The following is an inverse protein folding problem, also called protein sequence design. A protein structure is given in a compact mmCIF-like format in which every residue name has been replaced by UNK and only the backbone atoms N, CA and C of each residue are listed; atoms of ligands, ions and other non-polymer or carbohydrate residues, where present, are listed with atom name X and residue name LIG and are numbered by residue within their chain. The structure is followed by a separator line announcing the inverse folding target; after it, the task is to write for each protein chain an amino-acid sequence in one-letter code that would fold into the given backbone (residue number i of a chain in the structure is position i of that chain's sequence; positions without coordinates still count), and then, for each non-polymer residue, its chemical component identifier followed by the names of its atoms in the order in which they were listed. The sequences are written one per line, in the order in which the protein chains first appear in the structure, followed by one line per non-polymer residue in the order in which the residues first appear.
data_IF_989766741424
#
_entry.id   IF_989766741424
#
_cell.length_a   1.000
_cell.length_b   1.000
_cell.length_c   1.000
_cell.angle_alpha   90.00
_cell.angle_beta   90.00
_cell.angle_gamma   90.00
#
_symmetry.space_group_name_H-M   'P 1'
#
loop_
_entity.id
_entity.type
_entity.pdbx_description
1 polymer ?
#
# COMPACT_ATOMS: atom_id res chain seq x y z
N UNK A 1 -9.55 -15.93 -20.90
CA UNK A 1 -10.40 -15.03 -20.81
C UNK A 1 -11.09 -15.24 -19.63
N UNK A 2 -10.98 -15.79 -18.91
CA UNK A 2 -11.52 -16.03 -17.40
C UNK A 2 -10.23 -15.44 -16.16
N UNK A 3 -9.05 -15.84 -16.92
CA UNK A 3 -7.54 -15.44 -15.94
C UNK A 3 -7.59 -13.90 -15.58
N UNK A 4 -8.23 -13.24 -16.99
CA UNK A 4 -7.68 -12.23 -17.22
C UNK A 4 -8.74 -10.93 -16.72
N UNK A 5 -10.21 -11.63 -16.56
CA UNK A 5 -11.64 -10.97 -16.25
C UNK A 5 -10.90 -11.03 -14.62
N UNK A 6 -10.49 -12.51 -14.00
CA UNK A 6 -10.10 -12.32 -12.77
C UNK A 6 -8.98 -11.50 -11.89
N UNK A 7 -7.97 -10.93 -12.85
CA UNK A 7 -7.30 -10.35 -12.44
C UNK A 7 -7.53 -9.01 -12.80
N UNK A 8 -8.52 -8.43 -13.15
CA UNK A 8 -9.13 -6.97 -13.63
C UNK A 8 -9.98 -6.88 -12.17
N UNK A 9 -10.76 -7.75 -11.79
CA UNK A 9 -11.15 -7.70 -10.05
C UNK A 9 -10.26 -7.69 -9.01
N UNK A 10 -9.79 -8.28 -9.56
CA UNK A 10 -8.34 -8.27 -8.21
C UNK A 10 -7.89 -7.05 -7.82
N UNK A 11 -7.31 -6.21 -9.67
CA UNK A 11 -6.50 -4.97 -9.16
C UNK A 11 -7.90 -3.80 -9.53
N UNK A 12 -9.11 -4.07 -9.42
CA UNK A 12 -10.35 -3.01 -9.18
C UNK A 12 -10.42 -2.92 -7.26
N UNK A 13 -10.44 -4.10 -7.03
CA UNK A 13 -10.46 -4.54 -5.62
C UNK A 13 -9.53 -3.99 -4.54
N UNK A 14 -8.15 -3.74 -5.41
CA UNK A 14 -6.94 -3.26 -4.60
C UNK A 14 -6.93 -1.71 -4.82
N UNK A 15 -7.17 -1.24 -5.87
CA UNK A 15 -7.54 -0.01 -6.23
C UNK A 15 -8.64 0.65 -4.79
N UNK A 16 -9.56 -0.18 -5.04
CA UNK A 16 -10.83 0.57 -4.51
C UNK A 16 -10.01 0.70 -3.00
N UNK A 17 -9.77 -0.26 -2.19
CA UNK A 17 -8.93 -0.35 -1.14
C UNK A 17 -7.67 0.52 -0.29
N UNK A 18 -7.31 1.24 -1.76
CA UNK A 18 -5.86 1.59 -1.51
C UNK A 18 -6.28 3.04 -1.85
N UNK A 19 -7.63 3.72 -2.37
CA UNK A 19 -8.62 5.21 -2.53
C UNK A 19 -8.53 5.19 -0.73
N UNK A 20 -9.85 4.04 -0.68
CA UNK A 20 -10.03 4.30 0.76
C UNK A 20 -9.12 4.69 2.14
N UNK A 21 -7.88 4.06 1.72
CA UNK A 21 -6.71 3.80 2.98
C UNK A 21 -6.26 5.63 2.91
N UNK A 22 -5.89 5.86 1.16
CA UNK A 22 -5.66 7.64 1.44
C UNK A 22 -6.63 8.89 1.82
N UNK A 23 -7.87 8.34 1.37
CA UNK A 23 -8.88 9.14 2.05
C UNK A 23 -8.84 9.21 3.34
N UNK A 24 -8.78 8.08 4.23
CA UNK A 24 -8.86 8.12 5.65
C UNK A 24 -7.57 8.43 6.07
N UNK A 25 -6.34 8.83 5.89
CA UNK A 25 -5.35 9.24 6.12
C UNK A 25 -5.05 10.54 5.81
N UNK A 26 -5.24 10.62 4.50
CA UNK A 26 -6.01 12.66 4.17
C UNK A 26 -6.98 13.33 5.86
N UNK A 27 -8.02 12.40 5.75
CA UNK A 27 -9.01 12.96 6.95
C UNK A 27 -8.30 12.81 7.85
N UNK A 28 -7.74 12.26 8.63
CA UNK A 28 -6.68 11.66 9.97
C UNK A 28 -5.66 12.81 9.56
N UNK A 29 -4.79 13.59 8.68
CA UNK A 29 -3.77 14.17 8.42
C UNK A 29 -4.29 15.93 8.84
N UNK A 30 -5.80 16.34 8.22
CA UNK A 30 -6.84 17.41 8.32
C UNK A 30 -7.39 17.64 9.95
N UNK A 31 -7.69 16.15 10.42
CA UNK A 31 -7.52 16.26 12.13
C UNK A 31 -6.77 16.50 12.70
N UNK A 32 -5.34 16.18 12.69
CA UNK A 32 -4.47 16.29 13.83
C UNK A 32 -4.10 17.89 13.38
N UNK A 33 -3.94 18.36 12.07
CA UNK A 33 -3.53 19.86 12.08
C UNK A 33 -4.74 20.56 12.31
N UNK A 34 -5.72 20.50 12.65
CA UNK A 34 -7.07 20.80 13.60
C UNK A 34 -6.81 20.96 15.03
N UNK A 35 -6.52 19.73 15.47
CA UNK A 35 -6.10 19.92 16.58
C UNK A 35 -4.81 20.44 17.08
N UNK A 36 -4.09 20.63 16.12
CA UNK A 36 -2.63 21.06 16.53
C UNK A 36 -2.68 22.91 16.36
N UNK A 37 -3.87 23.09 15.82
CA UNK A 37 -4.19 24.42 15.55
C UNK A 37 -5.26 24.86 16.66
N UNK A 38 -5.76 24.06 17.28
CA UNK A 38 -6.64 24.45 18.14
C UNK A 38 -5.76 24.38 19.71
N UNK A 39 -5.05 23.63 19.63
CA UNK A 39 -3.78 23.68 20.89
C UNK A 39 -2.82 25.01 21.03
N UNK A 40 -2.60 25.56 19.93
CA UNK A 40 -1.84 27.13 19.10
C UNK A 40 -2.92 27.75 19.78
N UNK A 41 -3.76 27.73 18.95
CA UNK A 41 -4.89 29.24 19.17
C UNK A 41 -5.25 28.95 21.34
N UNK A 42 -5.64 28.02 21.42
CA UNK A 42 -5.76 27.79 23.40
C UNK A 42 -3.87 28.46 24.04
N UNK A 43 -3.05 27.73 23.21
CA UNK A 43 -2.06 28.42 24.14
C UNK A 43 -1.25 29.85 24.36
N UNK A 44 -2.15 30.30 22.97
CA UNK A 44 -2.32 32.06 22.65
C UNK A 44 -3.28 32.60 23.78
N UNK A 45 -4.49 31.97 23.77
CA UNK A 45 -5.41 32.78 24.64
C UNK A 45 -4.88 32.47 25.98
N UNK A 46 -4.11 31.41 26.51
CA UNK A 46 -4.36 31.67 27.55
C UNK A 46 -2.41 32.52 28.22
N UNK A 47 -1.91 32.81 27.20
CA UNK A 47 -0.87 34.38 27.61
C UNK A 47 -1.71 35.42 27.18
N UNK A 48 -2.85 35.54 26.44
CA UNK A 48 -3.03 37.00 26.31
C UNK A 48 -4.11 37.46 27.56
N UNK A 49 -4.69 38.59 27.45
CA UNK A 49 -5.57 39.10 28.94
C UNK A 49 -6.63 38.83 28.34
N UNK A 50 -7.29 38.01 27.66
CA UNK A 50 -8.91 37.57 27.60
C UNK A 50 -9.38 37.12 28.90
N UNK A 51 -10.79 37.29 29.83
CA UNK A 51 -11.62 36.41 30.58
C UNK A 51 -11.28 35.65 31.30
N UNK A 52 -11.04 35.25 32.59
CA UNK A 52 -11.05 34.21 33.21
C UNK A 52 -11.41 32.76 32.34
N UNK A 53 -12.75 32.76 32.28
CA UNK A 53 -13.77 31.76 31.97
C UNK A 53 -13.30 31.39 30.30
N UNK A 54 -12.67 31.98 29.76
CA UNK A 54 -12.05 31.61 28.41
C UNK A 54 -10.66 30.86 28.57
N UNK A 55 -9.82 31.30 29.55
CA UNK A 55 -8.58 30.75 30.33
C UNK A 55 -8.95 29.85 30.73
N UNK A 56 -9.96 28.96 31.68
CA UNK A 56 -10.07 28.27 32.10
C UNK A 56 -10.90 27.20 31.18
N UNK A 57 -11.28 27.45 29.80
CA UNK A 57 -11.60 26.66 29.13
C UNK A 57 -10.29 25.89 28.27
N UNK A 58 -9.55 27.27 28.02
CA UNK A 58 -8.31 26.72 27.18
C UNK A 58 -8.09 25.69 28.05
N UNK A 59 -7.23 25.58 29.17
CA UNK A 59 -6.71 24.76 30.22
C UNK A 59 -7.22 23.65 29.81
N UNK A 60 -8.60 23.52 30.12
CA UNK A 60 -9.37 22.07 30.23
C UNK A 60 -9.12 21.34 29.12
N UNK A 61 -8.78 22.24 27.27
CA UNK A 61 -8.88 21.85 26.28
C UNK A 61 -7.13 20.93 25.69
N UNK A 62 -6.43 21.75 26.55
CA UNK A 62 -5.35 21.47 26.57
C UNK A 62 -4.93 19.99 27.63
N UNK A 63 -5.35 20.01 28.74
CA UNK A 63 -5.37 18.90 29.50
C UNK A 63 -6.16 17.47 29.20
N UNK A 64 -7.41 17.72 28.37
CA UNK A 64 -8.01 16.41 27.52
C UNK A 64 -6.80 16.35 26.39
N UNK A 65 -6.27 17.04 25.59
CA UNK A 65 -5.47 16.79 24.69
C UNK A 65 -4.50 16.21 25.49
N UNK A 66 -3.85 16.64 26.12
CA UNK A 66 -2.74 15.49 26.93
C UNK A 66 -3.19 14.48 27.66
N UNK A 67 -4.30 14.00 27.81
CA UNK A 67 -4.36 13.03 28.69
C UNK A 67 -5.62 11.85 27.37
N UNK A 68 -5.78 12.57 26.26
CA UNK A 68 -6.70 11.76 25.91
C UNK A 68 -5.70 11.74 24.64
N UNK A 69 -5.55 12.77 23.70
CA UNK A 69 -4.79 12.71 21.96
C UNK A 69 -3.41 11.88 22.31
N UNK A 70 -3.65 11.00 21.34
CA UNK A 70 -2.79 9.90 20.83
C UNK A 70 -2.95 10.42 19.38
N UNK A 71 -1.70 10.09 18.54
CA UNK A 71 -2.11 9.54 17.14
C UNK A 71 -2.99 8.65 16.81
N UNK A 72 -3.80 8.74 15.87
CA UNK A 72 -4.70 7.06 15.65
C UNK A 72 -3.85 6.41 15.46
N UNK A 73 -4.02 5.25 16.22
CA UNK A 73 -3.20 3.93 15.88
C UNK A 73 -4.02 2.77 15.51
N UNK A 74 -3.75 2.30 13.99
CA UNK A 74 -4.21 0.88 13.36
C UNK A 74 -4.17 0.02 13.96
N UNK A 75 -4.97 -0.68 14.28
CA UNK A 75 -4.85 -1.82 14.96
C UNK A 75 -3.89 -2.10 16.35
N UNK A 76 -3.99 -0.95 16.84
CA UNK A 76 -2.78 -0.53 17.96
C UNK A 76 -1.37 -0.22 18.32
N UNK A 77 -1.01 -0.37 16.66
CA UNK A 77 0.28 -1.41 16.50
C UNK A 77 0.93 0.06 15.72
N UNK A 78 0.23 0.75 14.35
CA UNK A 78 1.03 1.55 13.37
C UNK A 78 0.52 2.62 13.43
N UNK A 79 0.92 4.33 13.57
CA UNK A 79 0.16 5.51 13.40
C UNK A 79 -0.54 5.32 12.11
N UNK A 80 -1.65 6.29 11.91
CA UNK A 80 -2.58 6.25 10.81
C UNK A 80 -1.17 7.61 10.15
N UNK A 81 -0.78 7.73 9.16
CA UNK A 81 0.41 8.75 8.56
C UNK A 81 0.58 7.78 7.59
N UNK A 82 1.00 9.00 6.66
CA UNK A 82 1.55 8.86 4.67
C UNK A 82 2.63 7.81 4.84
N UNK A 83 3.34 7.75 6.18
CA UNK A 83 4.71 6.63 6.01
C UNK A 83 4.27 5.32 5.84
N UNK A 84 3.33 5.08 7.03
CA UNK A 84 2.63 3.48 6.80
C UNK A 84 2.10 3.35 5.38
N UNK A 85 0.92 4.46 5.06
CA UNK A 85 0.65 4.11 3.44
C UNK A 85 1.58 3.91 2.04
N UNK A 86 2.38 4.46 2.22
CA UNK A 86 4.04 4.65 1.29
C UNK A 86 4.45 3.00 1.79
N UNK A 87 4.64 2.85 3.21
CA UNK A 87 4.90 1.51 3.29
C UNK A 87 4.65 0.58 2.65
N UNK A 88 2.95 0.47 2.98
CA UNK A 88 2.72 -0.75 2.11
C UNK A 88 2.13 -0.60 0.82
N UNK A 89 2.03 0.25 0.25
CA UNK A 89 2.47 0.46 -1.57
C UNK A 89 3.51 0.03 -2.16
N UNK A 90 5.03 0.57 -1.32
CA UNK A 90 6.08 -0.14 -1.39
C UNK A 90 6.10 -1.47 -1.51
N UNK A 91 5.75 -2.20 -0.49
CA UNK A 91 5.75 -3.62 -0.20
C UNK A 91 4.55 -4.43 -0.87
N UNK A 92 3.76 -4.18 -1.25
CA UNK A 92 2.60 -4.22 -2.52
C UNK A 92 3.13 -4.56 -3.87
N UNK A 93 3.53 -3.49 -4.16
CA UNK A 93 4.56 -3.37 -5.15
C UNK A 93 5.71 -4.45 -5.21
N UNK A 94 6.56 -4.35 -4.29
CA UNK A 94 8.05 -5.32 -4.52
C UNK A 94 7.65 -6.25 -4.53
N UNK A 95 6.42 -7.01 -3.52
CA UNK A 95 6.13 -8.49 -4.35
C UNK A 95 5.44 -8.55 -5.00
N UNK A 96 4.59 -7.98 -5.69
CA UNK A 96 4.13 -7.91 -7.24
C UNK A 96 5.26 -8.27 -8.21
N UNK A 97 6.56 -7.76 -7.90
CA UNK A 97 7.45 -7.38 -9.06
C UNK A 97 7.91 -8.79 -8.63
N UNK A 98 8.57 -9.15 -7.67
CA UNK A 98 9.18 -10.40 -7.47
C UNK A 98 8.18 -11.74 -8.18
N UNK A 99 6.92 -11.84 -7.98
CA UNK A 99 5.88 -12.42 -8.21
C UNK A 99 5.82 -12.68 -9.48
N UNK A 100 5.94 -11.59 -10.31
CA UNK A 100 5.89 -11.80 -12.01
C UNK A 100 6.95 -12.13 -12.34
N UNK A 101 8.35 -11.54 -11.95
CA UNK A 101 9.93 -11.96 -12.19
C UNK A 101 9.95 -13.52 -12.12
N UNK A 102 9.29 -14.57 -11.03
CA UNK A 102 9.45 -15.78 -10.99
C UNK A 102 8.09 -16.31 -11.94
N UNK A 103 7.09 -15.80 -11.92
CA UNK A 103 6.17 -16.30 -13.60
C UNK A 103 6.84 -16.05 -14.73
N UNK A 104 7.63 -15.12 -15.48
CA UNK A 104 7.93 -14.65 -15.90
C UNK A 104 9.36 -16.13 -16.65
N UNK A 105 10.20 -16.09 -15.34
CA UNK A 105 10.81 -17.08 -15.70
C UNK A 105 10.82 -18.76 -15.76
N UNK A 106 9.72 -18.54 -15.52
CA UNK A 106 8.95 -20.46 -15.53
C UNK A 106 8.93 -20.35 -16.54
N UNK A 107 7.72 -19.22 -17.39
CA UNK A 107 7.44 -19.09 -18.73
C UNK A 107 8.79 -19.58 -19.62
N UNK A 108 9.93 -19.04 -19.58
CA UNK A 108 10.91 -18.84 -20.40
C UNK A 108 11.62 -20.44 -20.16
N UNK A 109 11.60 -21.18 -19.21
CA UNK A 109 12.42 -22.51 -18.94
C UNK A 109 11.34 -23.25 -19.90
N UNK A 110 9.74 -23.09 -20.17
CA UNK A 110 9.11 -23.80 -20.78
C UNK A 110 9.24 -23.79 -22.09
N UNK A 111 9.44 -22.52 -22.80
CA UNK A 111 9.91 -22.36 -23.92
C UNK A 111 11.06 -22.53 -24.51
N UNK A 112 11.97 -23.20 -23.63
CA UNK A 112 13.30 -23.68 -24.31
C UNK A 112 13.47 -25.17 -24.08
N UNK A 113 12.72 -25.66 -23.41
CA UNK A 113 12.38 -26.76 -23.25
C UNK A 113 10.98 -27.71 -24.03
N UNK A 114 10.25 -26.65 -24.90
CA UNK A 114 9.54 -27.02 -25.94
C UNK A 114 10.37 -27.04 -27.31
N UNK A 115 11.00 -25.83 -27.67
CA UNK A 115 12.53 -26.09 -28.51
C UNK A 115 13.64 -26.94 -28.64
N UNK A 116 14.20 -27.70 -27.50
CA UNK A 116 14.75 -28.33 -27.13
C UNK A 116 13.77 -29.99 -27.92
N UNK A 117 13.00 -30.63 -27.19
CA UNK A 117 12.10 -31.41 -27.53
C UNK A 117 11.87 -31.27 -29.06
N UNK A 118 11.41 -30.23 -29.64
CA UNK A 118 10.96 -30.36 -30.99
C UNK A 118 12.53 -30.71 -31.80
N UNK A 119 13.65 -29.88 -31.63
CA UNK A 119 15.23 -30.37 -32.35
C UNK A 119 15.62 -31.47 -32.16
N UNK A 120 15.02 -32.10 -31.44
CA UNK A 120 15.36 -33.62 -30.97
C UNK A 120 14.80 -34.81 -31.86
N UNK A 121 13.30 -34.27 -32.02
CA UNK A 121 12.64 -34.62 -32.65
C UNK A 121 12.42 -34.40 -34.24
N UNK A 122 13.21 -33.59 -34.74
CA UNK A 122 13.68 -33.08 -36.30
C UNK A 122 14.68 -33.78 -36.35
N UNK A 123 15.76 -34.11 -35.66
CA UNK A 123 17.13 -34.36 -35.79
C UNK A 123 17.00 -36.33 -36.31
N UNK A 124 15.95 -36.83 -35.41
CA UNK A 124 15.98 -38.03 -35.17
C UNK A 124 14.94 -38.61 -36.51
N UNK A 125 14.14 -37.41 -37.25
CA UNK A 125 12.90 -38.24 -38.16
C UNK A 125 14.56 -37.66 -39.85
N UNK A 126 14.82 -36.76 -39.19
CA UNK A 126 16.30 -36.71 -41.01
C UNK A 126 17.44 -37.91 -40.40
N UNK A 127 17.95 -38.35 -39.54
CA UNK A 127 18.59 -39.23 -39.63
C UNK A 127 17.55 -41.23 -39.43
N UNK A 128 16.61 -41.41 -39.74
CA UNK A 128 15.50 -42.26 -39.91
C UNK A 128 15.87 -42.29 -41.19
N UNK A 129 15.23 -41.04 -42.26
CA UNK A 129 15.34 -40.91 -43.79
C UNK A 129 16.44 -41.66 -44.24
N UNK A 130 17.76 -40.75 -43.50
CA UNK A 130 18.65 -40.83 -44.37
C UNK A 130 19.17 -42.55 -44.25
N UNK A 131 18.79 -43.46 -43.47
CA UNK A 131 18.94 -45.18 -42.73
C UNK A 131 18.16 -45.85 -44.24
N UNK A 132 17.33 -45.14 -44.75
CA UNK A 132 16.19 -45.73 -45.86
C UNK A 132 16.46 -45.93 -47.01
N UNK A 133 17.61 -45.17 -47.19
CA UNK A 133 18.59 -45.09 -49.02
C UNK A 133 19.33 -45.74 -48.72
#
# INVERSE_FOLDING_TARGET
DMSILGTIVVLSWLLKNFVWQTILNWQCEQFYIAVGNAQDTCSFVLMSQYSDDKKQLCKNVLRLHRASFSKIRVCGLFYLDAALQLSLMSLVTNYTIVLLQFALFQQLEQMQQETDVHVEQLTGAHLAERRAV
#
